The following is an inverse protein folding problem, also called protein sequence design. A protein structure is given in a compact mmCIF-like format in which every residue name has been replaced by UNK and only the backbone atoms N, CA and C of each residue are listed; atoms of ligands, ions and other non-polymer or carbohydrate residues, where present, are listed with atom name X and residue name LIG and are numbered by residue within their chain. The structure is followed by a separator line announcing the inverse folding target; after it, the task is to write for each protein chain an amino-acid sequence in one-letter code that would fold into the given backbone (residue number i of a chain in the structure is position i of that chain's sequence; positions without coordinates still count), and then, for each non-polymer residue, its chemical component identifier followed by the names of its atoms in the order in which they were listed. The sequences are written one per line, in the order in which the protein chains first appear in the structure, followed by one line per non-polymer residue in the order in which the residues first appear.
data_IF_385168037473
#
_entry.id   IF_385168037473
#
_cell.length_a   1.000
_cell.length_b   1.000
_cell.length_c   1.000
_cell.angle_alpha   90.00
_cell.angle_beta   90.00
_cell.angle_gamma   90.00
#
_symmetry.space_group_name_H-M   'P 1'
#
loop_
_entity.id
_entity.type
_entity.pdbx_description
1 polymer ?
#
# COMPACT_ATOMS: atom_id res chain seq x y z
N UNK A 1 39.01 -27.41 19.21
CA UNK A 1 38.57 -27.84 18.13
C UNK A 1 36.71 -27.80 18.53
N UNK A 2 36.19 -26.60 16.88
CA UNK A 2 34.64 -25.95 17.20
C UNK A 2 33.53 -26.74 18.17
N UNK A 3 32.83 -25.91 18.38
CA UNK A 3 31.13 -26.27 18.93
C UNK A 3 30.22 -26.69 17.31
N UNK A 4 29.63 -28.12 17.67
CA UNK A 4 28.64 -27.86 16.56
C UNK A 4 27.45 -27.18 17.34
N UNK A 5 26.47 -26.49 17.05
CA UNK A 5 25.04 -25.75 17.17
C UNK A 5 24.35 -26.16 16.53
N UNK A 6 23.81 -27.13 16.73
CA UNK A 6 22.30 -26.85 15.18
C UNK A 6 21.12 -26.36 15.68
N UNK A 7 20.78 -25.34 15.29
CA UNK A 7 19.39 -24.82 15.46
C UNK A 7 19.03 -24.79 14.28
N UNK A 8 17.01 -25.02 14.37
CA UNK A 8 16.51 -24.68 13.46
C UNK A 8 16.16 -23.86 13.21
N UNK A 9 15.46 -23.23 11.94
CA UNK A 9 15.09 -21.77 11.61
C UNK A 9 13.79 -21.23 12.60
N UNK A 10 14.29 -20.05 12.54
CA UNK A 10 13.69 -19.24 13.36
C UNK A 10 12.36 -18.66 12.80
N UNK A 11 11.07 -18.68 13.73
CA UNK A 11 9.76 -18.51 13.35
C UNK A 11 10.11 -17.32 13.49
N UNK A 12 8.72 -16.69 12.29
CA UNK A 12 8.51 -15.08 12.51
C UNK A 12 7.73 -14.57 13.60
N UNK A 13 7.59 -13.60 14.36
CA UNK A 13 7.20 -13.36 15.23
C UNK A 13 5.55 -12.85 14.84
N UNK A 14 4.60 -13.43 15.30
CA UNK A 14 3.16 -12.97 15.28
C UNK A 14 3.14 -11.28 15.46
N UNK A 15 1.92 -10.59 15.00
CA UNK A 15 1.72 -9.39 14.79
C UNK A 15 1.04 -8.51 15.98
N UNK A 16 1.68 -7.58 16.82
CA UNK A 16 1.31 -6.86 18.12
C UNK A 16 -0.57 -6.83 18.19
N UNK A 17 -0.81 -7.68 18.71
CA UNK A 17 -2.22 -7.51 19.40
C UNK A 17 -2.36 -6.40 20.18
N UNK A 18 -3.36 -4.82 19.30
CA UNK A 18 -3.74 -4.21 20.02
C UNK A 18 -4.63 -4.31 21.21
N UNK A 19 -4.31 -4.35 22.61
CA UNK A 19 -5.12 -4.37 23.69
C UNK A 19 -5.84 -3.63 23.65
N UNK A 20 -7.52 -3.36 24.12
CA UNK A 20 -8.37 -2.11 24.20
C UNK A 20 -8.86 -2.45 25.37
N UNK A 21 -8.76 -1.43 26.76
CA UNK A 21 -9.46 -1.42 27.85
C UNK A 21 -10.59 -1.48 27.88
N UNK A 22 -11.04 -2.64 28.46
CA UNK A 22 -12.66 -2.48 29.02
C UNK A 22 -12.41 -1.86 30.56
N UNK A 23 -13.12 -0.91 30.25
CA UNK A 23 -13.90 -0.27 31.51
C UNK A 23 -14.91 0.55 31.59
N UNK A 24 -16.09 -0.66 31.56
CA UNK A 24 -17.28 0.13 32.16
C UNK A 24 -17.58 0.87 33.87
N UNK A 25 -18.20 2.00 33.94
CA UNK A 25 -18.76 2.29 34.78
C UNK A 25 -20.50 1.93 34.39
N UNK A 26 -20.95 1.35 35.14
CA UNK A 26 -22.62 1.49 35.19
C UNK A 26 -23.15 2.95 35.37
N UNK A 27 -24.13 3.78 34.48
CA UNK A 27 -24.98 5.16 35.11
C UNK A 27 -26.35 5.54 34.01
N UNK A 28 -26.82 4.72 34.39
CA UNK A 28 -28.30 5.08 33.87
C UNK A 28 -28.94 6.31 32.51
N UNK A 29 -30.04 6.33 32.43
CA UNK A 29 -30.86 6.42 31.46
C UNK A 29 -30.94 8.22 31.67
N UNK A 30 -30.79 8.80 30.31
CA UNK A 30 -31.34 10.28 30.28
C UNK A 30 -31.55 10.92 28.89
N UNK A 31 -32.76 11.10 28.33
CA UNK A 31 -33.28 11.74 26.95
C UNK A 31 -32.66 12.77 26.76
N UNK A 32 -32.18 13.01 25.47
CA UNK A 32 -32.49 14.35 25.15
C UNK A 32 -31.94 14.34 24.04
N UNK A 33 -32.71 14.16 22.69
CA UNK A 33 -33.10 14.67 21.22
C UNK A 33 -32.27 15.27 20.79
N UNK A 34 -31.21 15.47 19.81
CA UNK A 34 -30.78 16.17 18.51
C UNK A 34 -30.13 15.45 17.67
N UNK A 35 -30.11 15.73 16.28
CA UNK A 35 -29.05 14.84 15.31
C UNK A 35 -27.50 15.08 15.56
N UNK A 36 -26.48 14.30 15.30
CA UNK A 36 -25.51 14.50 15.31
C UNK A 36 -25.69 14.18 13.68
N UNK A 37 -25.19 15.47 12.98
CA UNK A 37 -24.83 15.57 11.87
C UNK A 37 -23.56 14.54 12.20
N UNK A 38 -23.96 13.58 11.09
CA UNK A 38 -22.42 12.63 10.99
C UNK A 38 -21.41 12.98 10.03
N UNK A 39 -20.51 14.24 10.17
CA UNK A 39 -19.21 14.57 9.92
C UNK A 39 -18.10 14.50 10.68
N UNK A 40 -17.87 13.00 10.73
CA UNK A 40 -16.63 12.68 10.88
C UNK A 40 -15.67 12.35 9.59
N UNK A 41 -14.32 12.73 9.99
CA UNK A 41 -13.26 12.54 8.44
C UNK A 41 -13.68 11.20 7.83
N UNK A 42 -14.83 10.84 6.85
CA UNK A 42 -15.25 9.47 6.20
C UNK A 42 -13.92 9.45 5.61
N UNK A 43 -13.28 8.75 6.31
CA UNK A 43 -12.06 7.55 5.27
C UNK A 43 -13.29 6.71 4.47
N UNK A 44 -13.01 8.02 3.30
CA UNK A 44 -13.97 7.74 1.83
C UNK A 44 -14.18 6.17 1.66
N UNK A 45 -15.05 5.05 1.90
CA UNK A 45 -14.79 3.99 1.74
C UNK A 45 -14.90 3.32 0.34
N UNK A 46 -15.32 4.22 -0.61
CA UNK A 46 -15.04 3.99 -1.75
C UNK A 46 -13.32 4.32 -2.01
N UNK A 47 -12.57 5.34 -1.35
CA UNK A 47 -10.92 5.64 -1.56
C UNK A 47 -10.48 4.22 -1.16
N UNK A 48 -11.11 3.72 0.00
CA UNK A 48 -10.11 2.73 0.59
C UNK A 48 -10.35 1.34 -0.42
N UNK A 49 -11.82 1.01 -0.72
CA UNK A 49 -11.60 0.48 -1.98
C UNK A 49 -10.99 0.21 -3.26
N UNK A 50 -10.76 1.72 -3.30
CA UNK A 50 -9.81 1.62 -4.91
C UNK A 50 -7.85 2.19 -4.31
N UNK A 51 -7.76 2.12 -2.79
CA UNK A 51 -6.33 1.79 -2.26
C UNK A 51 -6.11 0.18 -2.18
N UNK A 52 -7.14 -0.55 -2.05
CA UNK A 52 -6.94 -1.70 -1.93
C UNK A 52 -7.06 -2.95 -3.34
N UNK A 53 -7.42 -2.14 -3.84
CA UNK A 53 -7.25 -2.61 -5.83
C UNK A 53 -5.81 -2.29 -6.03
N UNK A 54 -5.30 -0.95 -6.16
CA UNK A 54 -4.15 -0.69 -5.85
C UNK A 54 -2.80 -1.48 -5.52
N UNK A 55 -3.35 -1.98 -4.32
CA UNK A 55 -1.96 -2.64 -3.54
C UNK A 55 -2.13 -4.38 -4.15
N UNK A 56 -3.07 -4.53 -4.25
CA UNK A 56 -3.43 -5.78 -5.24
C UNK A 56 -2.30 -5.76 -6.58
N UNK A 57 -2.88 -4.75 -7.19
CA UNK A 57 -2.20 -4.48 -8.67
C UNK A 57 -0.58 -4.37 -8.61
N UNK A 58 -0.24 -3.90 -7.55
CA UNK A 58 1.47 -3.48 -7.44
C UNK A 58 2.09 -3.80 -6.19
N UNK A 59 2.37 -5.32 -6.25
CA UNK A 59 3.34 -5.73 -4.99
C UNK A 59 4.22 -4.73 -4.12
N UNK A 60 4.08 -4.07 -3.11
CA UNK A 60 5.64 -3.99 -2.82
C UNK A 60 5.63 -2.49 -2.84
N UNK A 61 4.30 -1.48 -2.84
CA UNK A 61 4.17 -0.59 -2.31
C UNK A 61 3.21 -0.42 -1.52
N UNK A 62 3.51 0.87 -0.45
CA UNK A 62 2.76 1.21 1.10
C UNK A 62 0.71 1.58 0.60
N UNK A 63 0.66 1.70 1.49
CA UNK A 63 -0.38 2.32 1.70
C UNK A 63 -0.39 3.83 1.28
N UNK A 64 0.44 4.17 1.38
CA UNK A 64 0.49 5.53 1.57
C UNK A 64 0.83 6.04 0.11
N UNK A 65 1.75 5.05 -0.45
CA UNK A 65 1.94 5.55 -1.75
C UNK A 65 0.72 5.13 -2.69
N UNK A 66 -0.09 4.27 -2.25
CA UNK A 66 -1.42 3.76 -2.82
C UNK A 66 -2.12 5.34 -2.88
N UNK A 67 -2.71 5.43 -1.73
CA UNK A 67 -3.02 7.27 -1.41
C UNK A 67 -3.25 8.26 -2.09
N UNK A 68 -1.24 8.53 -2.21
CA UNK A 68 -0.60 9.17 -3.04
C UNK A 68 -0.79 9.10 -4.29
N UNK A 69 -0.45 8.15 -5.21
CA UNK A 69 -0.93 7.90 -6.50
C UNK A 69 -2.36 7.63 -6.57
N UNK A 70 -3.33 7.87 -6.19
CA UNK A 70 -5.00 7.67 -6.01
C UNK A 70 -5.11 8.96 -5.99
N UNK A 71 -4.70 10.39 -5.64
CA UNK A 71 -4.91 11.88 -5.06
C UNK A 71 -3.83 11.98 -6.67
N UNK A 72 -2.85 11.88 -7.03
CA UNK A 72 -2.36 12.39 -7.67
C UNK A 72 -2.97 12.28 -9.45
N UNK A 73 -4.02 10.99 -9.74
CA UNK A 73 -4.64 10.74 -10.53
C UNK A 73 -6.09 11.06 -10.64
N UNK A 74 -6.72 11.89 -9.48
CA UNK A 74 -8.08 11.99 -9.26
C UNK A 74 -8.73 11.58 -8.97
N UNK A 75 -8.16 9.75 -8.26
CA UNK A 75 -8.76 8.69 -7.91
C UNK A 75 -9.19 7.86 -9.36
N UNK A 76 -8.85 7.76 -10.44
CA UNK A 76 -8.16 6.97 -11.17
C UNK A 76 -7.25 5.74 -10.80
N UNK A 77 -7.50 4.58 -10.97
CA UNK A 77 -7.30 3.16 -10.24
C UNK A 77 -6.42 2.74 -10.90
N UNK A 78 -6.23 2.56 -12.23
CA UNK A 78 -5.44 2.18 -13.57
C UNK A 78 -4.44 3.53 -13.36
N UNK A 79 -4.77 4.35 -13.63
CA UNK A 79 -3.46 5.85 -13.70
C UNK A 79 -3.13 5.10 -12.49
N UNK A 80 -3.46 5.31 -11.15
CA UNK A 80 -2.55 5.48 -9.95
C UNK A 80 -1.75 4.20 -10.42
N UNK A 81 -2.47 2.86 -10.46
CA UNK A 81 -1.33 2.07 -10.80
C UNK A 81 -0.32 1.99 -11.95
N UNK A 82 -0.56 3.09 -12.79
CA UNK A 82 0.61 2.82 -14.16
C UNK A 82 1.84 3.96 -13.28
N UNK A 83 1.17 4.97 -12.71
CA UNK A 83 1.80 5.82 -12.24
C UNK A 83 3.25 5.04 -11.05
N UNK A 84 2.77 4.55 -10.18
CA UNK A 84 3.44 3.29 -9.26
C UNK A 84 4.42 2.65 -9.96
N UNK A 85 4.00 2.08 -10.78
CA UNK A 85 5.14 1.11 -12.38
C UNK A 85 5.67 2.16 -12.17
N UNK A 86 5.32 3.34 -12.65
CA UNK A 86 6.98 3.68 -13.58
C UNK A 86 7.44 4.62 -11.82
N UNK A 87 7.14 4.79 -10.99
CA UNK A 87 8.11 5.12 -9.76
C UNK A 87 8.65 4.14 -9.00
N UNK A 88 8.15 2.61 -9.21
CA UNK A 88 8.54 1.69 -8.97
C UNK A 88 10.12 1.39 -10.15
N UNK A 89 9.78 1.58 -11.20
CA UNK A 89 11.03 1.28 -12.41
C UNK A 89 11.76 2.65 -12.14
N UNK A 90 11.53 3.66 -12.14
CA UNK A 90 12.47 4.98 -11.97
C UNK A 90 13.49 4.62 -10.51
N UNK A 91 12.66 4.35 -8.91
CA UNK A 91 13.78 4.12 -8.30
C UNK A 91 14.82 2.79 -8.44
N UNK A 92 14.45 1.87 -9.57
CA UNK A 92 15.61 0.43 -10.08
C UNK A 92 16.28 1.08 -10.93
N UNK A 93 16.21 2.06 -11.73
CA UNK A 93 17.36 2.78 -12.93
C UNK A 93 17.82 3.80 -12.90
N UNK A 94 18.43 3.97 -13.66
CA UNK A 94 19.11 5.80 -13.86
C UNK A 94 18.13 6.51 -14.77
N UNK A 95 17.40 5.87 -15.32
CA UNK A 95 16.45 6.34 -16.34
C UNK A 95 15.36 7.45 -16.42
N UNK A 96 15.13 8.40 -16.53
CA UNK A 96 14.17 9.50 -16.28
C UNK A 96 12.46 9.01 -16.29
N UNK A 97 11.52 9.24 -15.19
CA UNK A 97 10.45 8.85 -15.58
C UNK A 97 9.39 8.33 -16.76
N UNK A 98 9.47 9.68 -17.70
CA UNK A 98 9.39 9.36 -19.18
C UNK A 98 9.82 8.13 -19.99
N UNK A 99 11.25 7.63 -19.63
CA UNK A 99 11.50 6.26 -20.36
C UNK A 99 11.17 5.50 -19.86
N UNK A 100 11.02 5.59 -18.10
CA UNK A 100 10.30 4.32 -17.77
C UNK A 100 9.07 4.02 -18.13
N UNK A 101 8.07 5.08 -18.51
CA UNK A 101 6.83 4.85 -19.04
C UNK A 101 7.14 4.49 -20.09
N UNK A 102 7.84 4.66 -21.41
CA UNK A 102 7.95 4.15 -22.23
C UNK A 102 8.44 2.97 -22.48
N UNK A 103 9.41 2.03 -21.60
CA UNK A 103 9.60 0.50 -21.03
C UNK A 103 8.36 0.07 -20.95
N UNK A 104 7.45 0.45 -20.06
CA UNK A 104 6.23 -0.32 -19.44
C UNK A 104 5.27 -0.31 -20.29
N UNK A 105 5.18 0.73 -20.88
CA UNK A 105 4.28 0.66 -21.92
C UNK A 105 4.48 -0.48 -23.19
N UNK A 106 5.71 -0.07 -23.87
CA UNK A 106 6.78 -1.92 -24.44
C UNK A 106 6.14 -3.28 -24.10
N UNK A 107 6.51 -3.02 -22.52
CA UNK A 107 5.43 -4.28 -21.89
C UNK A 107 4.70 -4.69 -21.17
N UNK A 108 3.76 -3.99 -21.79
CA UNK A 108 1.87 -4.36 -21.44
C UNK A 108 1.84 -3.96 -19.91
N UNK A 109 2.73 -3.32 -19.71
CA UNK A 109 2.72 -2.72 -17.98
C UNK A 109 2.82 -4.12 -17.29
N UNK A 110 3.76 -4.61 -17.79
CA UNK A 110 4.84 -5.59 -16.77
C UNK A 110 5.50 -5.05 -16.18
N UNK A 111 5.47 -4.92 -15.06
CA UNK A 111 6.74 -4.37 -13.93
C UNK A 111 7.58 -4.93 -13.63
N UNK A 112 7.53 -6.93 -14.01
CA UNK A 112 8.35 -7.42 -13.53
C UNK A 112 9.28 -7.91 -15.11
N UNK A 113 8.83 -7.99 -15.92
CA UNK A 113 9.32 -7.72 -17.25
C UNK A 113 10.06 -6.73 -17.63
N UNK A 114 9.68 -5.38 -17.40
CA UNK A 114 10.06 -4.22 -17.24
C UNK A 114 11.16 -3.77 -16.57
N UNK A 115 11.43 -4.44 -15.42
CA UNK A 115 12.54 -4.36 -14.26
C UNK A 115 13.58 -5.22 -14.75
N UNK A 116 13.31 -6.69 -15.04
CA UNK A 116 14.42 -7.31 -15.67
C UNK A 116 14.98 -6.74 -16.96
N UNK A 117 14.70 -5.90 -17.69
CA UNK A 117 15.39 -5.34 -18.62
C UNK A 117 15.77 -4.14 -18.52
N UNK A 118 15.42 -3.58 -17.60
CA UNK A 118 16.18 -2.04 -16.96
C UNK A 118 17.62 -2.89 -16.16
N UNK A 119 17.32 -3.82 -15.67
CA UNK A 119 18.32 -4.14 -14.67
C UNK A 119 19.43 -5.15 -15.34
N UNK A 120 19.38 -5.40 -16.34
CA UNK A 120 19.65 -6.56 -17.69
C UNK A 120 20.57 -5.41 -18.46
N UNK A 121 20.53 -4.05 -18.37
CA UNK A 121 20.96 -2.96 -19.10
C UNK A 121 22.34 -2.67 -17.79
N UNK A 122 23.78 -2.49 -18.14
CA UNK A 122 24.49 -1.75 -17.57
C UNK A 122 24.77 -0.70 -17.29
#
# INVERSE_FOLDING_TARGET
MAPSSSQPPKERPPWPKRERPNSHPIGAPGASKAAIPSGGPLSDPELQRRVMEVELSVHGVTHQECQAALRATGGDVVSAIRNLKVEQLFYLSSWSRADCRRILERYQWDLSAASRYVLAQP
#
